data_IF_959041957508
#
_entry.id   IF_959041957508
#
_cell.length_a   1.000
_cell.length_b   1.000
_cell.length_c   1.000
_cell.angle_alpha   90.00
_cell.angle_beta   90.00
_cell.angle_gamma   90.00
#
_symmetry.space_group_name_H-M   'P 1'
#
loop_
_entity.id
_entity.type
_entity.pdbx_description
1 polymer ?
#
# COMPACT_ATOMS: atom_id res chain seq x y z
N UNK A 1 -10.25 -18.03 10.83
CA UNK A 1 -10.71 -18.01 9.40
C UNK A 1 -12.52 -17.96 10.15
N UNK A 2 -13.33 -19.34 9.77
CA UNK A 2 -14.23 -19.80 9.51
C UNK A 2 -15.61 -19.32 10.94
N UNK A 3 -14.82 -19.11 11.62
CA UNK A 3 -15.76 -17.77 13.02
C UNK A 3 -15.62 -17.02 12.77
N UNK A 4 -15.07 -16.13 11.72
CA UNK A 4 -15.15 -14.81 12.05
C UNK A 4 -15.19 -14.49 10.51
N UNK A 5 -15.33 -14.93 9.55
CA UNK A 5 -14.92 -14.84 8.15
C UNK A 5 -15.82 -13.72 7.86
N UNK A 6 -16.92 -13.58 7.63
CA UNK A 6 -18.45 -12.78 7.54
C UNK A 6 -17.65 -11.08 7.97
N UNK A 7 -16.67 -10.51 9.12
CA UNK A 7 -16.33 -9.99 9.85
C UNK A 7 -15.13 -9.57 9.26
N UNK A 8 -14.09 -9.68 8.28
CA UNK A 8 -12.98 -10.03 8.13
C UNK A 8 -13.23 -9.32 6.42
N UNK A 9 -12.35 -8.30 5.62
CA UNK A 9 -12.22 -8.07 4.60
C UNK A 9 -10.76 -9.17 4.57
N UNK A 10 -10.58 -10.00 3.51
CA UNK A 10 -9.53 -10.57 3.31
C UNK A 10 -9.18 -9.71 1.74
N UNK A 11 -7.67 -9.72 1.50
CA UNK A 11 -7.26 -9.51 0.26
C UNK A 11 -5.70 -10.11 -0.16
N UNK A 12 -6.05 -10.99 -1.50
CA UNK A 12 -4.45 -11.11 -1.42
C UNK A 12 -4.06 -10.86 -2.62
N UNK A 13 -3.00 -11.50 -3.45
CA UNK A 13 -2.48 -10.97 -4.45
C UNK A 13 -1.90 -11.40 -5.64
N UNK A 14 -1.33 -11.65 -6.84
CA UNK A 14 -0.69 -12.85 -7.88
C UNK A 14 0.21 -12.16 -8.88
N UNK A 15 1.33 -12.34 -8.85
CA UNK A 15 1.69 -12.12 -10.18
C UNK A 15 3.51 -12.34 -9.99
N UNK A 16 3.82 -12.54 -8.69
CA UNK A 16 5.41 -12.79 -8.27
C UNK A 16 5.76 -14.49 -8.51
N UNK A 17 6.85 -14.79 -8.33
CA UNK A 17 7.44 -15.90 -8.26
C UNK A 17 7.08 -16.87 -7.30
N UNK A 18 6.11 -17.97 -7.34
CA UNK A 18 5.61 -18.72 -6.59
C UNK A 18 5.93 -20.11 -6.38
N UNK A 19 6.99 -20.53 -7.82
CA UNK A 19 7.38 -22.18 -8.31
C UNK A 19 8.39 -21.67 -9.15
N UNK A 20 8.77 -22.59 -10.08
CA UNK A 20 10.05 -22.92 -10.88
C UNK A 20 9.47 -23.04 -12.00
N UNK A 21 10.30 -23.13 -13.26
CA UNK A 21 9.82 -22.42 -14.40
C UNK A 21 9.26 -21.68 -14.86
N UNK A 22 9.23 -21.43 -16.24
CA UNK A 22 8.43 -20.07 -16.84
C UNK A 22 6.89 -19.44 -16.21
N UNK A 23 6.20 -20.48 -16.05
CA UNK A 23 4.75 -20.58 -15.40
C UNK A 23 5.30 -20.27 -13.89
N UNK A 24 5.63 -20.11 -13.22
CA UNK A 24 6.07 -20.13 -12.05
C UNK A 24 5.44 -18.20 -11.48
N UNK A 25 5.39 -17.41 -12.68
CA UNK A 25 5.22 -15.60 -12.43
C UNK A 25 3.93 -15.44 -13.43
N UNK A 26 3.63 -14.25 -13.40
CA UNK A 26 3.05 -13.75 -13.89
C UNK A 26 1.51 -13.39 -14.13
N UNK A 27 0.86 -12.47 -15.77
CA UNK A 27 -0.67 -12.66 -15.72
C UNK A 27 -1.56 -13.98 -16.63
N UNK A 28 -0.93 -14.91 -16.76
CA UNK A 28 -1.32 -15.67 -17.67
C UNK A 28 -2.14 -16.89 -16.74
N UNK A 29 -3.62 -17.03 -17.39
CA UNK A 29 -4.89 -17.74 -16.89
C UNK A 29 -4.59 -18.63 -16.28
N UNK A 30 -3.41 -19.35 -16.92
CA UNK A 30 -2.45 -20.51 -15.82
C UNK A 30 -2.30 -20.69 -14.53
N UNK A 31 -1.30 -18.99 -14.38
CA UNK A 31 -0.81 -18.79 -13.61
C UNK A 31 -1.85 -18.34 -12.01
N UNK A 32 -2.71 -17.61 -12.30
CA UNK A 32 -3.63 -16.75 -11.80
C UNK A 32 -4.93 -17.53 -11.54
N UNK A 33 -5.05 -18.65 -11.92
CA UNK A 33 -5.98 -19.75 -11.47
C UNK A 33 -5.53 -20.80 -10.44
N UNK A 34 -4.14 -21.17 -10.46
CA UNK A 34 -3.65 -21.70 -9.76
C UNK A 34 -3.16 -21.47 -8.39
N UNK A 35 -2.54 -20.36 -8.64
CA UNK A 35 -1.96 -19.42 -7.29
C UNK A 35 -3.15 -19.12 -6.39
N UNK A 36 -4.65 -18.80 -7.36
CA UNK A 36 -5.80 -18.02 -6.28
C UNK A 36 -6.20 -19.96 -6.14
N UNK A 37 -6.45 -20.73 -6.56
CA UNK A 37 -6.21 -22.11 -5.63
C UNK A 37 -5.47 -22.27 -4.31
N UNK A 38 -4.23 -22.39 -4.63
CA UNK A 38 -3.24 -22.52 -3.42
C UNK A 38 -3.35 -21.39 -2.11
N UNK A 39 -3.87 -20.26 -2.95
CA UNK A 39 -4.32 -19.03 -1.95
C UNK A 39 -4.87 -19.19 -0.90
N UNK A 40 -6.11 -20.06 -1.33
CA UNK A 40 -7.75 -19.95 -0.98
C UNK A 40 -7.16 -21.71 -0.01
N UNK A 41 -6.15 -22.48 -0.18
CA UNK A 41 -5.76 -23.31 0.98
C UNK A 41 -5.53 -22.94 1.47
N UNK A 42 -4.25 -21.91 1.65
CA UNK A 42 -3.25 -21.32 3.15
C UNK A 42 -4.25 -20.76 3.98
N UNK A 43 -5.24 -19.80 2.95
CA UNK A 43 -6.08 -18.70 4.08
C UNK A 43 -7.39 -19.75 4.54
N UNK A 44 -7.54 -21.28 4.32
CA UNK A 44 -8.58 -21.99 4.83
C UNK A 44 -10.35 -21.30 4.60
N UNK A 45 -9.92 -20.75 3.02
CA UNK A 45 -11.27 -20.38 3.24
C UNK A 45 -11.43 -20.54 1.58
N UNK A 46 -13.03 -19.97 1.12
CA UNK A 46 -13.74 -20.69 -0.45
C UNK A 46 -13.32 -19.38 -0.96
N UNK A 47 -13.27 -18.26 -0.58
CA UNK A 47 -13.03 -17.19 -1.57
C UNK A 47 -12.49 -16.04 -0.71
N UNK A 48 -11.71 -14.88 -1.63
CA UNK A 48 -11.08 -13.32 -0.90
C UNK A 48 -11.91 -12.40 -1.05
N UNK A 49 -12.05 -11.49 -0.59
CA UNK A 49 -12.83 -10.49 -0.90
C UNK A 49 -12.10 -8.83 -2.37
N UNK A 50 -11.16 -9.42 -2.63
CA UNK A 50 -10.46 -8.80 -3.17
C UNK A 50 -9.23 -9.60 -3.96
N UNK A 51 -9.17 -9.77 -4.97
CA UNK A 51 -7.95 -10.34 -5.56
C UNK A 51 -7.26 -9.50 -6.24
N UNK A 52 -6.38 -8.97 -5.79
CA UNK A 52 -5.14 -7.78 -6.80
C UNK A 52 -4.49 -8.96 -7.63
N UNK A 53 -3.98 -8.20 -9.00
CA UNK A 53 -3.27 -8.03 -9.68
C UNK A 53 -1.92 -7.57 -9.21
N UNK A 54 -0.95 -7.82 -9.01
CA UNK A 54 0.63 -7.45 -7.83
C UNK A 54 1.34 -6.72 -9.16
N UNK A 55 1.12 -6.82 -10.21
CA UNK A 55 1.51 -6.27 -11.55
C UNK A 55 1.28 -5.57 -12.99
N UNK A 56 1.43 -5.38 -13.81
CA UNK A 56 0.91 -5.49 -15.27
C UNK A 56 2.21 -6.73 -15.84
N UNK A 57 1.69 -7.49 -16.98
CA UNK A 57 2.40 -9.04 -17.01
C UNK A 57 2.74 -8.53 -18.68
N UNK A 58 3.85 -8.07 -18.97
CA UNK A 58 3.79 -7.66 -19.91
C UNK A 58 4.27 -8.73 -21.26
N UNK A 59 4.39 -10.24 -20.62
CA UNK A 59 4.42 -11.19 -21.43
C UNK A 59 3.21 -11.89 -21.36
N UNK A 60 2.01 -11.69 -21.20
CA UNK A 60 0.89 -11.86 -21.56
C UNK A 60 0.12 -11.12 -21.82
N UNK A 61 -1.23 -11.06 -23.15
CA UNK A 61 -1.34 -10.16 -23.39
C UNK A 61 -2.48 -9.58 -22.38
N UNK A 62 -3.06 -8.53 -21.98
CA UNK A 62 -3.67 -7.72 -20.75
C UNK A 62 -5.08 -8.10 -21.17
N UNK A 63 -5.54 -8.16 -22.05
CA UNK A 63 -7.12 -8.81 -22.51
C UNK A 63 -7.26 -10.18 -21.54
N UNK A 64 -6.34 -11.26 -21.91
CA UNK A 64 -6.86 -12.31 -21.46
C UNK A 64 -5.98 -12.63 -20.04
N UNK A 65 -5.51 -11.36 -18.95
CA UNK A 65 -4.87 -10.98 -18.03
C UNK A 65 -6.44 -10.75 -17.34
N UNK A 66 -6.81 -9.75 -17.77
CA UNK A 66 -8.01 -9.21 -17.47
C UNK A 66 -9.76 -9.86 -17.48
N UNK A 67 -9.55 -10.80 -18.59
CA UNK A 67 -10.35 -12.06 -18.84
C UNK A 67 -10.25 -12.91 -17.54
N UNK A 68 -8.98 -13.42 -17.37
CA UNK A 68 -8.94 -14.43 -16.22
C UNK A 68 -9.58 -13.76 -14.81
N UNK A 69 -8.83 -12.33 -14.63
CA UNK A 69 -9.58 -11.98 -13.16
C UNK A 69 -10.99 -11.72 -13.21
N UNK A 70 -11.54 -11.36 -14.65
CA UNK A 70 -13.17 -11.44 -14.37
C UNK A 70 -14.08 -12.98 -14.22
N UNK A 71 -13.14 -14.28 -14.45
CA UNK A 71 -13.38 -15.54 -14.60
C UNK A 71 -13.33 -15.43 -12.91
N UNK A 72 -11.53 -15.37 -12.20
CA UNK A 72 -12.17 -15.31 -11.04
C UNK A 72 -13.63 -14.44 -9.79
N UNK A 73 -13.79 -13.68 -10.59
CA UNK A 73 -14.88 -13.05 -9.96
C UNK A 73 -16.28 -13.69 -10.11
N UNK A 74 -16.33 -13.90 -11.41
CA UNK A 74 -17.67 -15.18 -12.12
C UNK A 74 -17.53 -16.23 -10.95
N UNK A 75 -16.43 -17.12 -10.90
CA UNK A 75 -16.38 -17.97 -9.92
C UNK A 75 -16.60 -17.95 -8.74
N UNK A 76 -17.17 -16.82 -8.35
CA UNK A 76 -16.98 -16.53 -6.65
C UNK A 76 -16.12 -16.81 -5.74
N UNK A 77 -14.65 -16.82 -6.49
CA UNK A 77 -13.45 -17.53 -5.24
C UNK A 77 -12.78 -15.68 -5.38
N UNK A 78 -13.48 -14.56 -5.64
CA UNK A 78 -13.13 -13.61 -5.07
C UNK A 78 -14.17 -12.76 -5.22
N UNK A 79 -14.99 -11.65 -4.57
CA UNK A 79 -15.96 -10.98 -4.71
C UNK A 79 -15.68 -9.71 -5.40
N UNK A 80 -14.37 -8.89 -5.46
CA UNK A 80 -14.11 -7.97 -6.42
C UNK A 80 -12.47 -8.33 -6.86
N UNK A 81 -11.88 -7.98 -7.73
CA UNK A 81 -10.86 -8.04 -7.94
C UNK A 81 -10.18 -6.16 -8.23
N UNK A 82 -9.00 -5.75 -8.18
CA UNK A 82 -8.12 -4.33 -7.98
C UNK A 82 -6.84 -4.96 -8.61
N UNK A 83 -5.80 -3.49 -8.33
CA UNK A 83 -4.63 -3.20 -9.35
C UNK A 83 -3.58 -3.66 -8.21
N UNK A 84 -2.28 -3.75 -8.43
CA UNK A 84 -1.00 -3.05 -7.53
C UNK A 84 0.06 -2.66 -8.14
N UNK A 85 0.78 -1.41 -7.92
CA UNK A 85 1.67 -1.26 -8.85
C UNK A 85 1.52 -1.19 -10.19
N UNK A 86 0.46 -0.64 -10.82
CA UNK A 86 -0.44 0.19 -11.83
C UNK A 86 0.42 1.80 -11.74
N UNK A 87 0.47 1.86 -13.01
CA UNK A 87 0.01 3.60 -13.44
C UNK A 87 -1.10 4.06 -13.72
N UNK A 88 -1.42 4.99 -13.95
CA UNK A 88 -2.60 5.60 -14.39
C UNK A 88 -3.13 5.27 -15.82
N UNK A 89 -2.24 5.16 -16.35
CA UNK A 89 -2.70 4.41 -18.22
C UNK A 89 -3.02 3.41 -18.29
N UNK A 90 -2.27 2.29 -17.10
CA UNK A 90 -2.47 1.13 -17.53
C UNK A 90 -3.53 0.94 -16.78
N UNK A 91 -3.75 1.57 -15.28
CA UNK A 91 -5.72 1.17 -14.90
C UNK A 91 -6.40 1.48 -15.61
N UNK A 92 -6.15 2.47 -16.33
CA UNK A 92 -8.07 2.94 -17.30
C UNK A 92 -7.23 1.93 -18.59
N UNK A 93 -6.57 1.49 -19.25
CA UNK A 93 -6.27 0.35 -19.89
C UNK A 93 -6.97 -1.01 -19.15
N UNK A 94 -7.02 -1.22 -18.01
CA UNK A 94 -7.74 -2.03 -17.40
C UNK A 94 -9.23 -2.15 -17.19
N UNK A 95 -9.68 -0.77 -17.05
CA UNK A 95 -10.96 -0.55 -16.74
C UNK A 95 -11.91 -0.63 -18.52
N UNK A 96 -11.55 -0.04 -19.42
CA UNK A 96 -11.33 -0.02 -20.79
C UNK A 96 -11.28 -1.35 -21.04
N UNK A 97 -10.47 -2.69 -20.95
CA UNK A 97 -10.54 -3.53 -21.28
C UNK A 97 -11.70 -4.73 -20.59
N UNK A 98 -11.98 -4.82 -19.34
CA UNK A 98 -13.03 -4.90 -18.65
C UNK A 98 -14.27 -4.56 -19.08
N UNK A 99 -14.95 -3.56 -19.36
CA UNK A 99 -15.58 -3.21 -19.97
C UNK A 99 -16.29 -3.74 -21.37
N UNK A 100 -15.06 -3.79 -22.11
CA UNK A 100 -15.49 -4.33 -23.43
C UNK A 100 -15.46 -5.73 -23.15
N UNK A 101 -15.31 -6.24 -22.12
CA UNK A 101 -15.48 -7.78 -21.99
C UNK A 101 -16.82 -7.73 -21.20
N UNK A 102 -17.48 -7.25 -20.83
CA UNK A 102 -18.96 -7.04 -20.28
C UNK A 102 -18.86 -6.87 -18.40
N UNK A 103 -17.37 -7.39 -18.00
CA UNK A 103 -17.10 -7.54 -16.92
C UNK A 103 -17.19 -6.74 -15.88
N UNK A 104 -17.36 -6.95 -14.63
CA UNK A 104 -17.04 -5.63 -13.57
C UNK A 104 -15.97 -5.29 -13.43
N UNK A 105 -15.85 -3.63 -13.45
CA UNK A 105 -14.63 -2.89 -13.32
C UNK A 105 -13.60 -3.24 -11.96
N UNK A 106 -12.40 -3.03 -12.14
CA UNK A 106 -11.46 -3.61 -10.95
C UNK A 106 -12.12 -2.57 -9.98
N UNK A 107 -12.10 -2.38 -8.68
CA UNK A 107 -12.21 -1.95 -7.42
C UNK A 107 -11.72 -1.05 -6.07
N UNK A 108 -10.28 -1.27 -6.99
CA UNK A 108 -9.06 -0.62 -5.87
C UNK A 108 -7.73 -0.38 -7.05
N UNK A 109 -6.92 0.44 -6.58
CA UNK A 109 -5.68 0.14 -6.70
C UNK A 109 -4.97 0.08 -5.57
N UNK A 110 -3.69 -0.66 -5.09
CA UNK A 110 -3.13 -0.45 -3.96
C UNK A 110 -1.49 -0.09 -4.48
N UNK A 111 -0.97 1.07 -3.59
CA UNK A 111 0.34 1.80 -4.33
C UNK A 111 0.94 2.46 -3.27
N UNK A 112 1.77 2.46 -3.33
CA UNK A 112 3.18 3.16 -2.51
C UNK A 112 3.09 4.55 -2.14
N UNK A 113 2.63 4.66 -0.87
CA UNK A 113 2.38 5.99 -0.96
C UNK A 113 2.52 6.71 0.73
N UNK A 114 3.49 7.73 0.97
CA UNK A 114 3.54 8.20 1.84
C UNK A 114 4.68 10.05 1.85
N UNK A 115 4.81 10.33 2.93
CA UNK A 115 5.71 11.67 2.99
C UNK A 115 6.96 11.90 1.93
N UNK A 116 7.55 10.37 1.82
CA UNK A 116 8.84 9.99 0.99
C UNK A 116 8.57 9.80 -0.17
N UNK A 117 7.24 9.17 -0.50
CA UNK A 117 6.73 9.01 -1.79
C UNK A 117 5.41 9.37 -2.14
N UNK A 118 5.48 10.57 -3.10
CA UNK A 118 4.54 10.84 -3.29
C UNK A 118 3.68 11.13 -5.47
N UNK A 119 4.38 9.59 -5.42
CA UNK A 119 4.45 9.63 -6.89
C UNK A 119 2.83 9.30 -7.46
N UNK A 120 1.85 8.70 -6.46
CA UNK A 120 0.66 8.70 -6.56
C UNK A 120 -0.23 9.90 -6.96
N UNK A 121 0.02 11.04 -6.45
CA UNK A 121 -0.74 11.96 -6.63
C UNK A 121 -0.17 12.80 -7.52
N UNK A 122 0.64 12.46 -8.56
CA UNK A 122 0.87 12.99 -9.86
C UNK A 122 -0.49 12.75 -10.58
N UNK A 123 -0.81 11.85 -10.70
CA UNK A 123 -1.93 11.43 -11.94
C UNK A 123 -2.98 10.29 -11.32
N UNK A 124 -2.56 8.97 -10.44
CA UNK A 124 -3.62 7.95 -10.38
C UNK A 124 -4.07 8.49 -9.03
N UNK A 125 -4.01 9.60 -8.39
CA UNK A 125 -4.90 9.81 -6.83
C UNK A 125 -6.97 10.62 -7.46
N UNK A 126 -6.09 11.46 -8.72
CA UNK A 126 -7.40 12.30 -9.53
C UNK A 126 -7.76 10.72 -9.90
N UNK A 127 -7.45 9.91 -10.82
CA UNK A 127 -7.76 9.37 -11.37
C UNK A 127 -8.68 8.26 -10.88
N UNK A 128 -8.18 7.86 -9.33
CA UNK A 128 -9.10 6.58 -8.56
C UNK A 128 -10.15 7.83 -8.05
N UNK A 129 -10.02 9.08 -7.86
CA UNK A 129 -11.65 9.94 -7.36
C UNK A 129 -12.79 10.08 -8.80
N UNK A 130 -11.84 10.49 -10.12
CA UNK A 130 -12.93 10.29 -11.22
C UNK A 130 -13.71 8.98 -11.42
N UNK A 131 -12.80 8.32 -11.61
CA UNK A 131 -13.21 6.75 -11.79
C UNK A 131 -14.33 5.87 -10.40
N UNK A 132 -14.29 6.36 -9.49
CA UNK A 132 -14.61 5.46 -7.92
C UNK A 132 -13.69 4.63 -7.59
N UNK A 133 -12.50 4.30 -8.02
CA UNK A 133 -11.72 3.76 -7.52
C UNK A 133 -11.12 4.11 -5.74
N UNK A 134 -11.22 2.74 -5.08
CA UNK A 134 -10.65 2.61 -3.85
C UNK A 134 -8.61 2.60 -3.74
N UNK A 135 -8.15 3.66 -2.97
CA UNK A 135 -6.85 3.44 -2.80
C UNK A 135 -6.01 2.74 -1.41
N UNK A 136 -5.57 2.04 -1.87
CA UNK A 136 -4.80 0.73 -0.76
C UNK A 136 -3.11 1.52 -0.44
N UNK A 137 -2.98 2.67 0.17
CA UNK A 137 -1.81 3.13 0.25
C UNK A 137 -0.73 1.71 0.80
N UNK A 138 -0.08 1.49 0.47
CA UNK A 138 0.69 0.39 1.05
C UNK A 138 2.55 1.46 1.58
N UNK A 139 3.29 0.98 2.61
CA UNK A 139 4.33 1.40 3.33
C UNK A 139 3.88 2.56 3.27
N UNK A 140 2.87 3.19 3.99
CA UNK A 140 2.56 4.96 4.45
C UNK A 140 3.57 5.24 5.44
N UNK A 141 4.34 4.52 6.16
CA UNK A 141 6.13 5.18 7.27
C UNK A 141 7.25 4.89 6.54
N UNK A 142 6.83 4.85 4.94
CA UNK A 142 8.37 4.39 4.31
C UNK A 142 9.18 3.29 4.85
N UNK A 143 8.22 2.17 4.88
CA UNK A 143 8.84 1.18 5.25
C UNK A 143 10.01 1.44 7.11
N UNK A 144 9.48 2.26 7.65
CA UNK A 144 9.46 2.68 8.93
C UNK A 144 10.52 3.73 9.20
N UNK A 145 11.00 4.16 8.08
CA UNK A 145 11.75 5.14 8.23
C UNK A 145 11.05 6.23 8.92
N UNK A 146 9.64 6.83 8.95
CA UNK A 146 9.07 8.04 8.68
C UNK A 146 8.47 7.50 10.63
N UNK A 147 9.00 6.84 11.44
CA UNK A 147 8.70 6.30 12.66
C UNK A 147 9.19 6.84 13.34
N UNK A 148 10.36 7.56 13.53
CA UNK A 148 11.68 7.60 14.26
C UNK A 148 12.18 6.26 14.88
N UNK A 149 12.07 4.91 14.28
CA UNK A 149 12.90 4.14 14.94
C UNK A 149 13.99 3.84 14.93
N UNK A 150 14.11 4.45 13.10
CA UNK A 150 15.60 4.79 12.47
C UNK A 150 15.65 6.34 12.37
N UNK A 151 17.21 6.50 12.39
CA UNK A 151 17.78 7.36 12.82
C UNK A 151 18.87 7.39 11.61
N UNK A 152 18.51 8.82 10.99
CA UNK A 152 20.04 9.67 10.33
C UNK A 152 21.38 9.20 11.37
N UNK A 153 22.47 8.82 10.55
CA UNK A 153 23.64 8.81 11.52
C UNK A 153 23.92 7.61 12.41
N UNK A 154 22.85 7.01 12.65
CA UNK A 154 23.34 5.87 13.04
C UNK A 154 22.85 4.77 12.50
N UNK A 155 23.67 3.62 12.65
CA UNK A 155 23.67 2.13 12.50
C UNK A 155 21.75 2.08 12.38
N UNK A 156 21.20 0.94 11.61
CA UNK A 156 20.37 0.08 11.54
C UNK A 156 19.88 -0.37 12.89
N UNK A 157 18.80 -0.52 13.19
CA UNK A 157 18.90 -1.36 14.47
C UNK A 157 18.98 -3.01 14.25
N UNK A 158 19.54 -3.93 15.15
CA UNK A 158 19.95 -5.07 14.84
C UNK A 158 19.32 -5.97 14.22
N UNK A 159 19.03 -6.61 13.28
CA UNK A 159 17.34 -7.92 12.94
C UNK A 159 16.86 -7.03 12.29
N UNK A 160 16.71 -5.64 12.13
CA UNK A 160 15.58 -4.57 11.00
C UNK A 160 16.01 -5.32 9.78
N UNK A 161 15.32 -4.92 8.72
CA UNK A 161 14.70 -4.75 7.52
C UNK A 161 15.67 -4.18 6.93
N UNK A 162 16.01 -2.58 7.80
CA UNK A 162 17.39 -1.77 6.89
C UNK A 162 18.74 -2.30 7.58
N UNK A 163 18.66 -3.29 8.57
CA UNK A 163 20.14 -3.79 8.96
C UNK A 163 20.17 -5.17 7.62
N UNK A 164 19.50 -5.60 7.11
CA UNK A 164 19.50 -7.04 6.66
C UNK A 164 19.34 -6.65 5.30
N UNK A 165 18.36 -6.91 4.69
CA UNK A 165 17.96 -6.99 3.54
C UNK A 165 17.74 -5.59 2.78
N UNK A 166 18.22 -4.64 3.26
CA UNK A 166 18.46 -3.29 2.63
C UNK A 166 19.52 -2.25 3.40
N UNK A 167 20.63 -3.37 3.59
CA UNK A 167 21.65 -2.53 4.56
C UNK A 167 22.37 -1.55 2.92
N UNK A 168 23.02 -1.25 1.69
CA UNK A 168 23.22 -1.00 1.13
C UNK A 168 22.64 0.59 0.66
N UNK A 169 21.18 0.37 1.16
CA UNK A 169 20.29 1.59 0.52
C UNK A 169 19.68 2.21 1.88
N UNK A 170 20.20 2.20 3.08
CA UNK A 170 20.02 3.06 4.26
C UNK A 170 20.23 4.28 4.70
N UNK A 171 21.68 4.58 4.13
CA UNK A 171 22.50 5.82 4.19
C UNK A 171 22.14 6.74 2.77
N UNK A 172 21.58 6.43 2.17
CA UNK A 172 20.58 6.88 0.45
C UNK A 172 19.41 7.13 1.05
N UNK A 173 19.08 5.98 1.98
CA UNK A 173 17.45 6.58 2.47
C UNK A 173 17.04 7.57 3.12
N UNK A 174 18.04 8.02 4.22
CA UNK A 174 18.34 9.38 4.81
C UNK A 174 19.01 10.55 4.29
N UNK A 175 19.07 10.64 2.58
CA UNK A 175 19.35 11.22 1.85
C UNK A 175 18.48 12.77 1.49
N UNK A 176 19.12 13.85 1.68
CA UNK A 176 18.03 14.75 0.46
C UNK A 176 17.20 15.39 1.69
N UNK A 177 15.87 15.78 0.98
CA UNK A 177 14.55 16.04 1.70
C UNK A 177 14.06 15.49 2.82
N UNK A 178 14.55 14.01 2.78
CA UNK A 178 14.16 12.98 3.59
C UNK A 178 14.51 13.28 5.31
N UNK A 179 15.26 14.39 5.24
CA UNK A 179 15.84 15.00 6.48
C UNK A 179 14.89 15.94 6.70
N UNK A 180 14.60 16.58 6.45
CA UNK A 180 12.98 17.83 6.42
C UNK A 180 12.14 17.48 6.79
N UNK A 181 11.66 15.90 6.28
CA UNK A 181 10.28 15.55 6.08
C UNK A 181 10.50 14.59 7.82
N UNK A 182 11.36 14.19 7.92
CA UNK A 182 11.50 13.75 9.72
C UNK A 182 11.77 14.89 10.71
N UNK A 183 12.19 15.79 10.53
CA UNK A 183 12.78 16.45 11.48
C UNK A 183 11.36 17.31 11.97
N UNK A 184 10.75 17.75 10.37
CA UNK A 184 8.91 18.20 10.77
C UNK A 184 8.14 17.22 11.28
N UNK A 185 8.44 16.17 10.69
CA UNK A 185 7.57 15.25 11.68
C UNK A 185 7.83 15.01 12.56
N UNK A 186 8.49 14.58 13.59
CA UNK A 186 8.91 14.85 14.75
C UNK A 186 8.83 16.30 15.49
N UNK A 187 9.07 17.34 14.94
CA UNK A 187 8.15 18.47 15.59
C UNK A 187 6.92 18.84 15.68
N UNK A 188 6.13 18.46 14.92
CA UNK A 188 5.12 17.96 15.23
C UNK A 188 4.69 17.20 15.98
N UNK A 189 5.45 16.13 16.35
CA UNK A 189 4.67 14.67 17.23
C UNK A 189 5.78 14.83 18.68
N UNK A 190 6.11 16.06 18.69
CA UNK A 190 6.51 16.64 19.97
C UNK A 190 5.86 17.66 20.30
N UNK A 191 5.34 18.49 19.26
CA UNK A 191 4.41 19.80 19.86
C UNK A 191 2.80 19.15 20.66
N UNK A 192 2.15 17.81 20.08
CA UNK A 192 1.86 17.09 20.51
C UNK A 192 1.74 16.04 21.66
N UNK A 193 2.90 16.33 22.34
CA UNK A 193 3.09 15.44 23.43
C UNK A 193 2.16 14.88 24.58
N UNK A 194 1.89 16.49 24.68
CA UNK A 194 1.13 16.69 26.10
C UNK A 194 -0.32 16.89 26.10
N UNK A 195 -0.96 16.71 24.69
CA UNK A 195 -2.39 16.39 24.10
C UNK A 195 -2.76 15.06 24.89
N UNK A 196 -1.40 14.11 24.19
CA UNK A 196 -1.67 12.60 24.35
C UNK A 196 -3.00 12.33 23.39
N UNK A 197 -3.15 11.03 22.80
CA UNK A 197 -3.97 10.16 21.68
C UNK A 197 -4.83 9.30 22.69
N UNK A 198 -5.76 8.81 22.47
CA UNK A 198 -6.90 7.53 22.85
C UNK A 198 -5.87 6.82 23.16
N UNK A 199 -5.44 6.21 22.15
CA UNK A 199 -4.55 4.87 22.06
C UNK A 199 -2.80 5.26 21.93
N UNK A 200 -2.51 5.59 23.00
CA UNK A 200 -0.79 6.32 22.83
C UNK A 200 -0.37 7.46 22.97
N UNK A 201 0.93 7.86 22.74
CA UNK A 201 1.48 9.20 22.71
C UNK A 201 1.48 9.57 21.34
N UNK A 202 1.36 10.64 20.81
CA UNK A 202 1.66 11.21 19.49
C UNK A 202 3.13 10.96 18.93
N UNK A 203 3.78 10.39 18.20
CA UNK A 203 5.01 10.28 17.24
C UNK A 203 5.11 10.68 15.96
N UNK A 204 6.28 10.46 15.10
CA UNK A 204 6.00 10.44 14.23
C UNK A 204 5.50 9.59 12.98
N UNK A 205 5.49 8.01 13.49
CA UNK A 205 4.30 7.26 12.80
C UNK A 205 3.08 7.89 12.83
N UNK A 206 2.56 8.30 13.90
CA UNK A 206 1.40 9.05 14.12
C UNK A 206 1.38 10.04 12.75
N UNK A 207 2.18 10.75 12.21
CA UNK A 207 2.31 12.32 12.06
C UNK A 207 2.31 11.52 10.17
N UNK A 208 3.16 10.69 10.02
CA UNK A 208 3.61 10.18 8.64
C UNK A 208 1.66 9.46 8.16
N UNK A 209 1.32 8.44 9.11
CA UNK A 209 -0.15 7.91 9.02
C UNK A 209 -1.36 9.00 8.67
N UNK A 210 -1.42 9.51 9.95
CA UNK A 210 -2.43 10.83 9.70
C UNK A 210 -2.60 11.48 8.53
N UNK A 211 -1.31 11.97 8.07
CA UNK A 211 -0.84 12.29 6.92
C UNK A 211 -1.35 11.21 5.91
N UNK A 212 -0.90 10.17 5.25
CA UNK A 212 -1.21 9.48 4.54
C UNK A 212 -2.90 9.63 4.14
N UNK A 213 -3.45 9.26 5.58
CA UNK A 213 -5.16 9.21 5.83
C UNK A 213 -6.03 10.30 5.85
N UNK A 214 -5.24 11.65 5.70
CA UNK A 214 -5.56 12.32 5.40
C UNK A 214 -6.59 13.20 3.74
N UNK A 215 -5.40 12.30 2.95
CA UNK A 215 -6.49 12.31 1.66
C UNK A 215 -7.82 11.89 1.40
N UNK A 216 -8.53 12.17 0.54
CA UNK A 216 -9.70 12.15 0.60
C UNK A 216 -9.80 10.46 -0.47
N UNK A 217 -9.04 10.30 -1.39
CA UNK A 217 -9.01 9.14 -2.04
C UNK A 217 -8.26 8.34 -1.46
N UNK A 218 -7.84 8.27 -0.56
CA UNK A 218 -7.14 7.05 0.56
C UNK A 218 -8.33 6.06 1.46
N UNK A 219 -8.38 5.07 0.87
CA UNK A 219 -9.21 4.19 1.25
C UNK A 219 -8.53 3.29 3.05
N UNK A 220 -7.78 2.99 2.80
CA UNK A 220 -6.78 2.19 3.56
C UNK A 220 -5.36 2.52 3.64
N UNK A 221 -4.75 2.45 4.51
CA UNK A 221 -3.24 2.48 4.92
C UNK A 221 -2.92 1.17 5.09
N UNK A 222 -2.31 0.58 4.32
CA UNK A 222 -2.05 -0.91 4.76
C UNK A 222 -0.25 -0.80 5.41
N UNK A 223 -0.98 -0.81 6.82
CA UNK A 223 0.57 -0.72 8.13
C UNK A 223 1.11 -1.90 8.37
N UNK A 224 1.87 -2.35 9.06
CA UNK A 224 2.39 -3.74 9.44
C UNK A 224 2.87 -3.60 10.40
N UNK A 225 3.20 -4.31 11.58
CA UNK A 225 3.30 -4.42 12.98
C UNK A 225 4.13 -5.95 13.16
N UNK A 226 5.20 -5.74 13.66
CA UNK A 226 5.80 -6.51 14.48
C UNK A 226 5.65 -7.15 15.90
N UNK A 227 4.41 -6.40 16.78
CA UNK A 227 4.77 -6.83 17.57
C UNK A 227 2.88 -5.65 18.08
N UNK A 228 2.09 -6.34 19.38
CA UNK A 228 1.32 -5.51 19.65
C UNK A 228 1.00 -4.21 19.91
N UNK A 229 1.97 -3.75 20.60
CA UNK A 229 2.47 -2.30 21.00
C UNK A 229 2.17 -1.55 19.58
N UNK A 230 2.93 -2.05 18.48
CA UNK A 230 2.96 -1.16 16.99
C UNK A 230 1.67 -1.16 16.46
N UNK A 231 0.44 -2.40 16.74
CA UNK A 231 -0.97 -2.53 16.20
C UNK A 231 -1.77 -1.13 16.86
N UNK A 232 -1.62 -0.76 18.20
CA UNK A 232 -2.09 0.22 19.30
C UNK A 232 -1.51 1.64 18.94
N UNK A 233 -0.56 1.61 18.54
CA UNK A 233 -0.25 2.80 17.93
C UNK A 233 -0.25 3.03 16.82
N UNK A 234 -0.54 2.17 15.61
CA UNK A 234 -0.92 2.66 14.28
C UNK A 234 -2.46 3.08 14.27
N UNK A 235 -3.34 2.20 14.99
CA UNK A 235 -4.75 2.49 15.34
C UNK A 235 -4.64 3.91 15.96
N UNK A 236 -4.14 4.38 17.08
CA UNK A 236 -3.74 5.57 17.45
C UNK A 236 -4.10 6.76 16.27
N UNK A 237 -3.51 6.80 15.13
CA UNK A 237 -2.77 7.17 14.51
C UNK A 237 -4.48 7.64 13.02
N UNK A 238 -5.07 6.40 12.88
CA UNK A 238 -6.39 6.96 12.39
C UNK A 238 -7.01 7.54 12.93
N UNK A 239 -6.95 8.48 14.29
CA UNK A 239 -8.32 9.00 15.12
C UNK A 239 -7.32 9.75 15.56
N UNK A 240 -6.32 10.66 14.72
CA UNK A 240 -5.51 11.47 14.80
C UNK A 240 -5.55 12.57 13.75
N UNK A 241 -5.99 13.82 14.06
CA UNK A 241 -5.83 15.20 12.87
C UNK A 241 -5.39 16.14 12.66
N UNK A 242 -4.37 15.77 11.88
CA UNK A 242 -2.77 17.10 11.71
C UNK A 242 -4.02 18.56 11.10
N UNK A 243 -3.36 19.56 11.96
CA UNK A 243 -3.98 20.89 11.89
C UNK A 243 -3.66 21.31 10.28
N UNK A 244 -4.72 21.98 9.44
CA UNK A 244 -4.24 22.95 8.83
C UNK A 244 -2.60 23.03 8.23
N UNK A 245 -2.52 24.04 9.25
CA UNK A 245 -0.76 24.38 9.20
C UNK A 245 -0.15 23.24 9.49
N UNK A 246 -0.11 22.10 10.12
CA UNK A 246 0.80 21.04 10.19
C UNK A 246 0.85 20.51 9.20
N UNK A 247 -0.32 20.22 8.21
CA UNK A 247 -0.40 19.79 7.11
C UNK A 247 0.35 20.32 6.04
N UNK A 248 0.22 22.01 5.68
CA UNK A 248 0.46 22.63 4.82
C UNK A 248 2.35 22.29 4.93
N UNK A 249 3.16 22.48 6.70
CA UNK A 249 4.34 21.88 6.25
C UNK A 249 5.28 20.99 6.12
N UNK A 250 4.09 19.65 6.32
CA UNK A 250 4.51 18.48 5.84
C UNK A 250 4.45 18.62 4.36
N UNK A 251 3.39 19.04 3.52
CA UNK A 251 3.58 19.14 2.20
C UNK A 251 4.19 19.67 1.67
N UNK A 252 5.00 20.93 1.65
CA UNK A 252 5.98 21.55 1.62
C UNK A 252 6.99 20.72 1.38
N UNK A 253 7.96 20.77 2.85
CA UNK A 253 8.60 19.80 3.02
C UNK A 253 9.05 17.89 2.28
N UNK A 254 7.71 17.99 1.26
CA UNK A 254 7.68 16.39 0.88
C UNK A 254 7.06 16.68 -0.63
N UNK A 255 7.17 17.68 -1.23
CA UNK A 255 6.64 18.04 -2.49
C UNK A 255 7.37 17.57 -3.16
N UNK A 256 8.64 17.63 -3.33
CA UNK A 256 9.46 16.97 -4.38
C UNK A 256 9.99 15.48 -4.44
N UNK A 257 9.24 15.40 -3.68
CA UNK A 257 9.38 13.31 -3.06
C UNK A 257 9.34 12.65 -4.30
N UNK A 258 8.70 13.22 -5.57
CA UNK A 258 8.09 12.74 -6.46
C UNK A 258 8.78 11.37 -7.39
N UNK A 259 10.33 11.67 -6.96
CA UNK A 259 11.38 11.32 -7.93
C UNK A 259 12.14 9.72 -7.13
N UNK A 260 12.06 10.40 -5.88
CA UNK A 260 12.81 8.68 -5.12
C UNK A 260 12.37 7.09 -4.89
N UNK A 261 13.11 6.56 -5.89
CA UNK A 261 12.39 4.65 -5.16
C UNK A 261 11.00 3.95 -5.60
N UNK A 262 11.12 3.39 -6.56
CA UNK A 262 10.88 2.43 -7.25
C UNK A 262 11.24 1.25 -6.32
#
# INVERSE_FOLDING_TARGET
>A
MAACRDEVVLTTKVFWRMGHGPNGRGGSRYHILRELDRSLRRLATDHVNVYLLHGRDYGTAFADTVATMLDVVHQGKARAWGMCNFVAWEACQALAIASRLGGPAPVCVQNPYSLLNRGLERDMLLFCREERLGVMAYSPMALGLLTGFYRPGRPAPPGSLWATGRRDLYETAFAGQALEELDVGEGIARAHERDGLPHGSPSPAHVALSWVLAHPEVTVAIVGCDTPAQVDANIGAAEWNLSADERAALDRVSASAALAVQ
#
